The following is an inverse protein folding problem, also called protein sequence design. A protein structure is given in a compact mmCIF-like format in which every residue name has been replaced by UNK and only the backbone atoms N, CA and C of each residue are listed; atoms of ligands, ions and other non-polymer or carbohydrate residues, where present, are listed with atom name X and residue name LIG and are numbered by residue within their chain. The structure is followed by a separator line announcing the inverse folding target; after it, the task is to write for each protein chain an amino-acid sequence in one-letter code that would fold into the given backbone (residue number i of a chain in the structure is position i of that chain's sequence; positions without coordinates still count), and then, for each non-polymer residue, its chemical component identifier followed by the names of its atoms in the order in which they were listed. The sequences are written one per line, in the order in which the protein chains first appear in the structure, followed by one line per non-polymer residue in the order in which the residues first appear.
data_IF_524872659493
#
_entry.id   IF_524872659493
#
_cell.length_a   1.000
_cell.length_b   1.000
_cell.length_c   1.000
_cell.angle_alpha   90.00
_cell.angle_beta   90.00
_cell.angle_gamma   90.00
#
_symmetry.space_group_name_H-M   'P 1'
#
loop_
_entity.id
_entity.type
_entity.pdbx_description
1 polymer ?
#
# COMPACT_ATOMS: atom_id res chain seq x y z
N UNK A 1 -4.58 -3.86 -28.21
CA UNK A 1 -3.76 -3.63 -28.40
C UNK A 1 -3.34 -2.96 -27.17
N UNK A 2 -2.81 -2.44 -26.08
CA UNK A 2 -2.75 -1.22 -24.97
C UNK A 2 -1.85 -0.21 -24.95
N UNK A 3 -1.05 -0.12 -25.77
CA UNK A 3 0.02 0.88 -25.63
C UNK A 3 -0.33 2.03 -26.04
N UNK A 4 -1.91 2.14 -26.79
CA UNK A 4 -2.46 3.40 -27.52
C UNK A 4 -3.15 3.92 -26.74
N UNK A 5 -3.22 3.19 -25.41
CA UNK A 5 -4.79 3.77 -24.80
C UNK A 5 -4.40 4.44 -23.40
N UNK A 6 -5.71 5.27 -22.90
CA UNK A 6 -5.45 5.26 -21.31
C UNK A 6 -5.03 5.13 -20.39
N UNK A 7 -4.54 3.17 -20.58
CA UNK A 7 -4.12 2.36 -19.77
C UNK A 7 -3.18 1.71 -20.34
N UNK A 8 -1.91 2.07 -21.05
CA UNK A 8 -0.96 0.92 -21.37
C UNK A 8 -0.86 -0.07 -19.84
N UNK A 9 -0.80 -1.38 -20.38
CA UNK A 9 -0.23 -2.40 -19.95
C UNK A 9 0.87 -2.14 -19.13
N UNK A 10 1.32 -2.09 -17.84
CA UNK A 10 3.01 -2.08 -17.47
C UNK A 10 3.16 -3.25 -16.27
N UNK A 11 4.27 -3.45 -15.95
CA UNK A 11 4.96 -4.39 -14.50
C UNK A 11 3.88 -5.23 -15.01
N UNK A 12 3.39 -5.89 -13.63
CA UNK A 12 2.51 -6.88 -13.49
C UNK A 12 1.20 -7.22 -14.80
N UNK A 13 0.64 -5.83 -14.48
CA UNK A 13 -0.48 -5.90 -15.63
C UNK A 13 -0.15 -6.33 -17.07
N UNK A 14 1.19 -6.87 -17.95
CA UNK A 14 1.17 -7.14 -19.17
C UNK A 14 1.00 -8.69 -19.22
N UNK A 15 0.68 -9.37 -17.64
CA UNK A 15 0.24 -10.73 -17.85
C UNK A 15 -0.65 -11.03 -17.86
N UNK A 16 -1.53 -10.17 -17.69
CA UNK A 16 -3.26 -10.72 -17.15
C UNK A 16 -3.97 -10.95 -18.39
N UNK A 17 -4.74 -11.87 -18.50
CA UNK A 17 -5.44 -12.06 -19.40
C UNK A 17 -6.50 -10.97 -19.47
N UNK A 18 -6.90 -10.49 -20.81
CA UNK A 18 -8.10 -9.58 -21.19
C UNK A 18 -9.30 -9.57 -20.34
N UNK A 19 -10.19 -11.03 -19.69
CA UNK A 19 -11.24 -10.73 -19.50
C UNK A 19 -10.99 -11.04 -17.43
N UNK A 20 -9.68 -10.60 -17.09
CA UNK A 20 -9.55 -9.91 -15.96
C UNK A 20 -9.77 -8.55 -15.41
N UNK A 21 -9.81 -7.72 -16.54
CA UNK A 21 -10.48 -6.13 -16.62
C UNK A 21 -11.60 -5.95 -17.32
N UNK A 22 -11.63 -6.90 -18.64
CA UNK A 22 -12.70 -7.00 -19.35
C UNK A 22 -13.89 -7.94 -18.83
N UNK A 23 -14.72 -7.53 -17.83
CA UNK A 23 -15.77 -8.79 -17.54
C UNK A 23 -16.98 -8.23 -17.79
N UNK A 24 -18.13 -8.74 -17.72
CA UNK A 24 -19.55 -8.57 -17.86
C UNK A 24 -20.47 -8.65 -16.34
N UNK A 25 -21.04 -7.56 -16.35
CA UNK A 25 -21.42 -7.15 -14.74
C UNK A 25 -22.14 -8.90 -14.61
N UNK A 26 -21.90 -8.40 -12.55
CA UNK A 26 -21.85 -9.70 -12.55
C UNK A 26 -23.90 -9.95 -12.74
N UNK A 27 -24.08 -10.82 -13.07
CA UNK A 27 -25.58 -11.91 -13.07
C UNK A 27 -25.87 -11.15 -14.58
N UNK A 28 -25.19 -10.27 -15.22
CA UNK A 28 -25.07 -10.02 -16.97
C UNK A 28 -25.76 -11.53 -17.86
N UNK A 29 -26.62 -11.55 -18.87
CA UNK A 29 -26.83 -12.15 -19.49
C UNK A 29 -25.96 -12.40 -20.45
N UNK A 30 -25.43 -13.58 -20.99
CA UNK A 30 -24.16 -13.83 -22.35
C UNK A 30 -24.85 -12.83 -23.31
N UNK A 31 -25.91 -12.00 -23.90
CA UNK A 31 -25.79 -11.19 -24.70
C UNK A 31 -25.25 -9.89 -24.50
N UNK A 32 -25.11 -9.29 -23.25
CA UNK A 32 -24.75 -8.31 -23.14
C UNK A 32 -23.41 -7.89 -23.43
N UNK A 33 -22.74 -7.12 -24.49
CA UNK A 33 -20.84 -7.64 -24.36
C UNK A 33 -20.05 -6.97 -23.53
N UNK A 34 -18.93 -7.75 -23.70
CA UNK A 34 -18.15 -7.41 -22.77
C UNK A 34 -17.37 -5.70 -22.90
N UNK A 35 -17.53 -4.81 -21.89
CA UNK A 35 -17.50 -3.45 -21.72
C UNK A 35 -15.87 -3.41 -22.35
N UNK A 36 -15.20 -3.01 -23.78
CA UNK A 36 -13.57 -2.63 -23.81
C UNK A 36 -12.95 -1.14 -23.51
N UNK A 37 -14.19 -0.42 -23.57
CA UNK A 37 -14.17 0.48 -23.37
C UNK A 37 -13.98 1.53 -21.86
N UNK A 38 -14.31 2.74 -21.54
CA UNK A 38 -15.21 3.41 -20.30
C UNK A 38 -14.23 2.74 -19.26
N UNK A 39 -13.41 1.72 -18.99
CA UNK A 39 -13.39 1.27 -17.46
C UNK A 39 -12.12 2.31 -16.41
N UNK A 40 -12.39 2.06 -15.31
CA UNK A 40 -11.86 3.31 -14.90
C UNK A 40 -9.88 2.75 -14.64
N UNK A 41 -9.27 3.54 -14.89
CA UNK A 41 -8.09 3.67 -14.24
C UNK A 41 -6.96 3.75 -13.45
N UNK A 42 -7.79 3.78 -12.10
CA UNK A 42 -6.96 4.20 -11.11
C UNK A 42 -6.92 3.09 -10.28
N UNK A 43 -5.82 2.54 -9.76
CA UNK A 43 -5.64 1.41 -9.05
C UNK A 43 -6.96 0.43 -8.05
N UNK A 44 -7.24 1.87 -7.13
CA UNK A 44 -8.59 1.31 -6.04
C UNK A 44 -9.84 1.08 -6.34
N UNK A 45 -10.06 1.72 -7.82
CA UNK A 45 -11.35 1.10 -8.69
C UNK A 45 -12.15 0.12 -8.42
N UNK A 46 -13.49 0.25 -8.56
CA UNK A 46 -14.61 -1.49 -8.27
C UNK A 46 -13.36 -2.12 -9.33
N UNK A 47 -13.34 -3.44 -8.78
CA UNK A 47 -13.21 -4.23 -9.43
C UNK A 47 -11.63 -4.79 -9.43
N UNK A 48 -11.20 -3.57 -9.24
CA UNK A 48 -9.21 -3.57 -9.63
C UNK A 48 -8.68 -3.83 -8.09
N UNK A 49 -8.17 -2.76 -7.52
CA UNK A 49 -7.43 -3.13 -6.36
C UNK A 49 -7.74 -2.82 -4.79
N UNK A 50 -8.22 -3.76 -3.83
CA UNK A 50 -9.02 -2.72 -2.82
C UNK A 50 -7.53 -2.31 -1.66
N UNK A 51 -7.68 -1.38 -0.69
CA UNK A 51 -6.97 -0.66 -0.32
C UNK A 51 -6.67 -1.24 1.30
N UNK A 52 -5.36 -2.09 1.73
CA UNK A 52 -5.06 -2.96 2.49
C UNK A 52 -4.62 -1.74 3.40
N UNK A 53 -4.49 -0.66 3.65
CA UNK A 53 -3.99 0.40 4.26
C UNK A 53 -4.91 1.12 4.78
N UNK A 54 -6.40 0.97 4.75
CA UNK A 54 -7.71 1.23 5.61
C UNK A 54 -8.16 2.81 5.14
N UNK A 55 -7.63 3.58 4.11
CA UNK A 55 -7.63 4.81 4.09
C UNK A 55 -6.61 5.65 5.09
N UNK A 56 -5.19 5.12 5.60
CA UNK A 56 -4.32 5.50 6.25
C UNK A 56 -3.25 6.71 5.53
N UNK A 57 -3.52 6.50 4.40
CA UNK A 57 -2.67 7.26 3.09
C UNK A 57 -3.93 8.54 2.42
N UNK A 58 -4.95 8.56 2.51
CA UNK A 58 -6.15 9.55 1.82
C UNK A 58 -5.69 10.91 1.88
N UNK A 59 -5.27 11.53 3.02
CA UNK A 59 -4.52 13.07 3.06
C UNK A 59 -3.44 13.19 2.74
N UNK A 60 -2.29 12.39 2.09
CA UNK A 60 -0.94 12.65 1.97
C UNK A 60 -1.10 13.34 0.92
N UNK A 61 0.02 14.35 0.68
CA UNK A 61 0.42 15.01 -0.51
C UNK A 61 0.43 13.70 -1.78
N UNK A 62 -0.17 13.72 -2.56
CA UNK A 62 -0.65 13.49 -4.00
C UNK A 62 -1.75 12.26 -3.98
N UNK A 63 -2.85 12.77 -2.66
CA UNK A 63 -3.91 12.66 -2.57
C UNK A 63 -4.30 10.97 -2.20
N UNK A 64 -3.30 10.67 -1.60
CA UNK A 64 -3.25 8.92 -1.07
C UNK A 64 -2.97 7.77 -2.61
N UNK A 65 -2.58 8.42 -3.85
CA UNK A 65 -2.10 7.51 -5.15
C UNK A 65 -1.62 6.48 -4.83
N UNK A 66 -1.94 5.03 -5.21
CA UNK A 66 -0.77 3.85 -4.91
C UNK A 66 0.41 4.09 -5.59
N UNK A 67 0.74 4.36 -6.43
CA UNK A 67 1.65 4.82 -7.45
C UNK A 67 2.62 5.80 -6.69
N UNK A 68 2.27 6.74 -5.68
CA UNK A 68 3.18 7.45 -4.97
C UNK A 68 4.16 6.61 -4.46
N UNK A 69 3.50 5.38 -3.99
CA UNK A 69 4.68 4.09 -3.28
C UNK A 69 5.15 3.16 -3.82
N UNK A 70 4.24 2.73 -4.14
CA UNK A 70 4.44 1.54 -5.23
C UNK A 70 4.87 0.99 -6.53
N UNK A 71 5.15 0.71 -6.97
CA UNK A 71 5.70 0.59 -8.64
C UNK A 71 4.30 -0.59 -9.31
N UNK A 72 4.16 -0.66 -10.47
CA UNK A 72 3.06 -1.26 -11.41
C UNK A 72 4.12 -2.70 -11.75
N UNK A 73 5.20 -3.07 -11.34
CA UNK A 73 6.14 -4.20 -11.36
C UNK A 73 5.92 -4.82 -10.03
N UNK A 74 5.25 -4.65 -9.02
CA UNK A 74 5.51 -5.10 -7.50
C UNK A 74 4.94 -4.91 -6.75
N UNK A 75 3.83 -5.03 -5.66
CA UNK A 75 3.83 -3.55 -4.57
C UNK A 75 4.97 -3.83 -3.46
N UNK A 76 5.46 -4.90 -3.84
CA UNK A 76 6.60 -5.06 -2.82
C UNK A 76 8.08 -4.66 -3.01
N UNK A 77 7.69 -3.51 -4.26
CA UNK A 77 8.99 -2.64 -4.54
C UNK A 77 8.43 -1.18 -4.47
N UNK A 78 8.67 -0.73 -3.03
CA UNK A 78 8.31 0.27 -2.24
C UNK A 78 9.54 1.47 -3.04
N UNK A 79 8.41 2.56 -3.43
CA UNK A 79 8.87 3.78 -3.78
C UNK A 79 9.41 4.66 -2.72
N UNK A 80 8.95 4.35 -1.67
CA UNK A 80 8.75 5.20 -0.14
C UNK A 80 10.04 5.48 0.51
N UNK A 81 10.37 6.07 1.07
CA UNK A 81 11.91 6.57 2.09
C UNK A 81 11.46 7.45 2.68
N UNK A 82 11.55 7.09 4.39
CA UNK A 82 11.39 7.93 5.37
C UNK A 82 11.84 8.77 5.79
N UNK A 83 13.24 9.05 5.07
CA UNK A 83 13.89 10.79 4.83
C UNK A 83 13.11 11.59 4.15
N UNK A 84 12.55 10.88 2.86
CA UNK A 84 12.02 11.83 2.08
C UNK A 84 10.38 12.15 2.30
N UNK A 85 10.05 11.12 2.69
CA UNK A 85 8.29 11.06 2.54
C UNK A 85 7.75 11.31 4.13
N UNK A 86 8.83 11.19 4.88
CA UNK A 86 8.26 11.62 6.41
C UNK A 86 8.84 12.64 7.47
N UNK A 87 8.43 13.05 8.34
CA UNK A 87 8.58 13.87 9.16
C UNK A 87 9.53 13.20 10.21
N UNK A 88 9.64 11.93 10.10
CA UNK A 88 10.41 10.81 11.35
C UNK A 88 11.87 10.09 9.65
N UNK A 89 12.48 10.62 9.82
CA UNK A 89 14.05 9.84 9.00
C UNK A 89 14.45 8.77 9.72
N UNK A 90 14.64 7.66 9.52
CA UNK A 90 15.63 6.48 10.19
C UNK A 90 16.93 6.97 10.00
N UNK A 91 17.54 7.40 11.39
CA UNK A 91 18.96 7.59 11.56
C UNK A 91 19.81 7.23 12.74
N UNK A 92 20.85 6.74 12.73
CA UNK A 92 21.77 6.10 13.65
C UNK A 92 21.30 4.58 13.68
N UNK A 93 20.91 3.82 14.90
CA UNK A 93 21.09 2.31 14.88
C UNK A 93 19.35 2.41 14.31
N UNK A 94 18.73 3.21 13.72
CA UNK A 94 17.18 2.88 13.48
C UNK A 94 17.33 2.36 11.54
N UNK A 95 18.47 3.30 11.22
CA UNK A 95 18.48 2.96 9.64
C UNK A 95 18.20 1.37 8.86
N UNK A 96 18.63 0.53 10.16
CA UNK A 96 18.80 -1.49 9.57
C UNK A 96 18.13 -1.78 10.19
N UNK A 97 16.82 -1.28 10.92
CA UNK A 97 15.62 -1.82 11.44
C UNK A 97 14.51 -2.07 10.29
N UNK A 98 13.83 -3.38 10.41
CA UNK A 98 12.94 -4.00 9.50
C UNK A 98 11.91 -2.80 9.97
N UNK A 99 11.22 -2.78 8.56
CA UNK A 99 9.58 -2.32 8.64
C UNK A 99 8.78 -2.32 9.57
N UNK A 100 8.49 -3.98 10.20
CA UNK A 100 7.85 -4.70 11.14
C UNK A 100 7.98 -4.47 12.51
N UNK A 101 9.46 -4.11 13.01
CA UNK A 101 9.62 -4.16 14.39
C UNK A 101 9.09 -2.21 14.83
N UNK A 102 8.62 -1.74 13.75
CA UNK A 102 7.45 -0.49 14.55
C UNK A 102 5.85 -0.38 13.52
N UNK A 103 6.16 -0.94 12.31
CA UNK A 103 4.84 -0.84 11.96
C UNK A 103 4.01 -2.56 11.73
N UNK A 104 3.42 -3.06 13.23
CA UNK A 104 2.97 -4.20 13.65
C UNK A 104 1.72 -4.46 13.38
N UNK A 105 0.91 -5.23 13.31
CA UNK A 105 -0.21 -5.92 12.98
C UNK A 105 -1.00 -5.38 14.07
N UNK A 106 -2.19 -4.73 14.19
CA UNK A 106 -2.99 -4.81 15.37
C UNK A 106 -4.71 -5.01 14.81
N UNK A 107 -5.44 -4.95 15.74
CA UNK A 107 -7.12 -5.05 15.77
C UNK A 107 -7.30 -6.15 15.34
N UNK A 108 -8.88 -6.35 14.69
CA UNK A 108 -9.49 -6.98 14.76
C UNK A 108 -10.69 -6.96 13.58
N UNK A 109 -10.36 -7.46 12.32
CA UNK A 109 -9.62 -8.29 11.59
C UNK A 109 -7.87 -7.44 11.57
N UNK A 110 -6.93 -8.41 11.69
CA UNK A 110 -5.56 -7.34 12.23
C UNK A 110 -4.92 -6.86 10.45
N UNK A 111 -4.82 -5.38 10.93
CA UNK A 111 -4.35 -4.53 9.52
C UNK A 111 -2.84 -3.92 10.23
N UNK A 112 -1.89 -3.49 9.32
CA UNK A 112 -0.72 -3.11 9.72
C UNK A 112 -0.55 -1.57 10.20
N UNK A 113 -0.76 -1.28 11.03
CA UNK A 113 -0.46 0.72 11.23
C UNK A 113 0.82 0.89 10.76
N UNK A 114 1.17 2.07 9.53
CA UNK A 114 2.12 2.83 9.04
C UNK A 114 1.95 4.53 9.75
N UNK A 115 0.87 5.01 10.02
CA UNK A 115 0.85 6.14 10.57
C UNK A 115 -0.81 6.44 11.21
N UNK A 116 -0.95 6.89 12.32
CA UNK A 116 0.20 7.72 12.68
C UNK A 116 1.35 6.59 13.71
N UNK A 117 2.32 7.00 14.08
CA UNK A 117 3.09 6.77 14.83
C UNK A 117 3.46 7.59 16.27
N UNK A 118 3.48 7.19 17.15
CA UNK A 118 4.36 8.01 18.69
C UNK A 118 5.57 8.01 18.16
N UNK A 119 6.29 8.88 18.00
CA UNK A 119 7.73 9.23 17.65
C UNK A 119 8.71 9.50 19.68
N UNK A 120 7.51 9.19 20.03
CA UNK A 120 8.59 9.71 21.42
C UNK A 120 9.87 8.21 21.56
N UNK A 121 10.40 8.57 22.39
CA UNK A 121 11.95 7.03 22.58
C UNK A 121 10.72 6.14 23.53
N UNK A 122 10.49 6.74 24.53
CA UNK A 122 10.18 5.68 25.76
C UNK A 122 8.50 5.36 24.63
N UNK A 123 7.59 5.40 23.86
CA UNK A 123 6.56 4.48 23.24
C UNK A 123 7.07 3.19 22.49
N UNK A 124 8.61 3.05 22.43
CA UNK A 124 9.12 2.01 21.77
C UNK A 124 10.37 1.22 22.61
N UNK A 125 11.29 2.26 23.20
CA UNK A 125 11.68 1.80 24.06
C UNK A 125 11.85 1.85 25.52
N UNK A 126 11.56 1.02 26.00
CA UNK A 126 11.17 0.77 27.61
C UNK A 126 12.61 0.82 28.35
N UNK A 127 12.67 1.73 29.43
CA UNK A 127 14.16 1.35 30.21
C UNK A 127 13.86 0.20 30.84
N UNK A 128 14.72 -0.69 30.82
CA UNK A 128 15.03 -2.16 31.92
C UNK A 128 15.15 -1.76 33.18
N UNK A 129 14.11 -1.86 33.42
CA UNK A 129 13.61 -1.96 35.38
C UNK A 129 15.26 -2.42 36.00
N UNK A 130 16.06 -1.48 36.54
CA UNK A 130 17.43 -1.49 37.44
C UNK A 130 17.78 -3.13 37.95
N UNK A 131 18.17 -3.80 37.30
CA UNK A 131 18.36 -5.28 37.94
C UNK A 131 19.44 -5.30 39.02
N UNK A 132 19.86 -3.98 39.88
CA UNK A 132 20.89 -3.53 40.66
C UNK A 132 20.02 -3.63 42.18
N UNK A 133 18.75 -3.47 41.74
CA UNK A 133 17.94 -3.57 43.51
C UNK A 133 17.13 -4.48 44.00
N UNK A 134 17.89 -6.07 43.33
CA UNK A 134 17.76 -7.39 43.96
C UNK A 134 18.79 -8.08 44.78
N UNK A 135 19.81 -7.02 45.54
CA UNK A 135 20.74 -7.93 46.25
C UNK A 135 20.57 -7.27 47.73
#
# INVERSE_FOLDING_TARGET
EHDSTRYPLRGAHRRLACERCHTRPAGASRDIPVAYRGLPTTCNASGCHADPHRGQFANRSRGGECVACHSEESWRSLLFDHRRDTDWPLDGAHVNVGCAACHRPEGQPPFVRYTPLPHACESCHHPEPDRRRRQ
#
